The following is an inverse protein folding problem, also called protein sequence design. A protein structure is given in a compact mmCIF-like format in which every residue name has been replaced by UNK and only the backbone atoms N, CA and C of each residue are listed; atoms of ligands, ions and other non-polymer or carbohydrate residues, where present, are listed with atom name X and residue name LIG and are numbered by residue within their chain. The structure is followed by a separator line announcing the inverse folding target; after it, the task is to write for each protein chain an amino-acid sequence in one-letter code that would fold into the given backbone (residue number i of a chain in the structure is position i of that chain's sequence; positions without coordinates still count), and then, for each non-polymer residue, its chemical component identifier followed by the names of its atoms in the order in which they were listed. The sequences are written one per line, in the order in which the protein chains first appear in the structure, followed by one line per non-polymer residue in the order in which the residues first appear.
data_IF_601634510250
#
_entry.id   IF_601634510250
#
_cell.length_a   1.000
_cell.length_b   1.000
_cell.length_c   1.000
_cell.angle_alpha   90.00
_cell.angle_beta   90.00
_cell.angle_gamma   90.00
#
_symmetry.space_group_name_H-M   'P 1'
#
loop_
_entity.id
_entity.type
_entity.pdbx_description
1 polymer ?
#
# COMPACT_ATOMS: atom_id res chain seq x y z
N UNK A 1 4.43 -2.62 -11.83
CA UNK A 1 5.44 -1.50 -11.57
C UNK A 1 5.61 -1.24 -9.80
N UNK A 2 6.75 -1.01 -9.16
CA UNK A 2 7.00 -1.16 -7.63
C UNK A 2 6.59 0.45 -7.48
N UNK A 3 5.68 0.49 -6.14
CA UNK A 3 5.81 1.71 -5.44
C UNK A 3 6.48 1.74 -4.09
N UNK A 4 7.52 2.58 -3.98
CA UNK A 4 8.35 2.48 -2.70
C UNK A 4 8.75 3.83 -1.54
N UNK A 5 8.24 5.21 -2.28
CA UNK A 5 8.46 5.84 -1.62
C UNK A 5 7.46 6.76 -0.80
N UNK A 6 7.58 6.56 0.67
CA UNK A 6 6.29 6.81 1.31
C UNK A 6 5.36 6.11 1.97
N UNK A 7 5.99 4.28 1.56
CA UNK A 7 5.20 3.46 2.37
C UNK A 7 5.35 3.28 3.80
N UNK A 8 4.76 3.23 4.74
CA UNK A 8 4.73 3.15 6.02
C UNK A 8 4.35 1.79 6.72
N UNK A 9 3.22 1.46 6.01
CA UNK A 9 2.18 0.26 6.57
C UNK A 9 1.52 -0.78 5.45
N UNK A 10 0.85 -1.30 5.70
CA UNK A 10 0.12 -2.16 4.93
C UNK A 10 -1.07 -1.83 4.03
N UNK A 11 -1.58 -0.83 4.50
CA UNK A 11 -2.67 -0.02 4.02
C UNK A 11 -2.28 0.96 2.86
N UNK A 12 -1.10 1.47 3.22
CA UNK A 12 -0.03 2.57 2.13
C UNK A 12 0.10 1.16 1.16
N UNK A 13 0.43 0.02 1.07
CA UNK A 13 0.60 -1.20 0.14
C UNK A 13 -0.90 -1.59 -0.91
N UNK A 14 -1.78 -1.55 0.18
CA UNK A 14 -3.18 -1.82 -0.40
C UNK A 14 -4.06 -1.08 -1.34
N UNK A 15 -3.78 0.50 -1.08
CA UNK A 15 -3.57 1.68 -1.64
C UNK A 15 -3.12 1.88 -2.72
N UNK A 16 -1.36 1.78 -3.02
CA UNK A 16 -0.72 1.66 -3.98
C UNK A 16 -1.02 0.31 -4.97
N UNK A 17 -1.80 -0.35 -4.54
CA UNK A 17 -1.74 -1.69 -5.40
C UNK A 17 -2.84 -1.37 -6.25
N UNK A 18 -3.96 -0.84 -5.44
CA UNK A 18 -5.18 -0.52 -5.86
C UNK A 18 -5.21 0.54 -6.85
N UNK A 19 -4.33 1.52 -6.95
CA UNK A 19 -3.69 3.15 -8.05
C UNK A 19 -2.87 2.66 -9.16
N UNK A 20 -2.59 0.72 -9.73
CA UNK A 20 -2.24 0.15 -10.64
C UNK A 20 -0.58 -0.51 -9.80
N UNK A 21 0.21 -0.27 -8.84
CA UNK A 21 1.43 -0.83 -8.58
C UNK A 21 0.63 -2.37 -8.58
N UNK A 22 1.55 -3.34 -8.73
CA UNK A 22 2.29 -4.99 -8.18
C UNK A 22 2.84 -5.35 -7.16
N UNK A 23 3.58 -4.03 -6.52
CA UNK A 23 4.01 -4.05 -5.72
C UNK A 23 4.17 -3.11 -4.68
N UNK A 24 4.22 -3.18 -3.05
CA UNK A 24 4.67 -2.33 -2.61
C UNK A 24 6.09 -2.31 -1.82
N UNK A 25 7.07 -1.53 -1.65
CA UNK A 25 8.20 -1.55 -0.90
C UNK A 25 8.21 -0.95 -0.10
N UNK A 26 8.63 -1.15 1.27
CA UNK A 26 8.99 -0.39 2.23
C UNK A 26 10.59 -0.33 3.48
N UNK A 27 11.26 0.72 3.23
CA UNK A 27 12.26 0.19 4.26
C UNK A 27 12.74 1.02 4.88
N UNK A 28 12.48 2.33 5.33
CA UNK A 28 12.85 2.86 7.11
C UNK A 28 11.61 2.14 7.75
N UNK A 29 10.34 1.81 7.69
CA UNK A 29 9.41 1.33 8.98
C UNK A 29 10.51 -0.01 9.53
N UNK A 30 10.96 -0.80 8.56
CA UNK A 30 11.81 -2.07 8.42
C UNK A 30 12.99 -2.18 9.38
N UNK A 31 13.62 -0.93 8.85
CA UNK A 31 15.06 -0.43 9.45
C UNK A 31 14.78 -0.34 10.70
N UNK A 32 14.21 0.28 11.32
CA UNK A 32 13.69 1.10 12.55
C UNK A 32 13.48 -0.60 13.66
N UNK A 33 12.95 -1.59 13.16
CA UNK A 33 12.61 -2.95 13.83
C UNK A 33 13.34 -3.88 14.07
N UNK A 34 14.17 -3.83 12.76
CA UNK A 34 15.88 -4.45 12.83
C UNK A 34 16.73 -4.38 13.59
N UNK A 35 16.80 -2.47 13.94
CA UNK A 35 17.85 -2.01 14.41
C UNK A 35 17.56 -2.71 16.15
N UNK A 36 16.50 -3.39 16.25
CA UNK A 36 15.87 -2.94 17.98
C UNK A 36 16.32 -4.48 17.83
N UNK A 37 15.90 -5.58 17.36
CA UNK A 37 15.57 -7.38 17.70
C UNK A 37 15.29 -8.02 16.10
N UNK A 38 15.77 -9.17 15.99
CA UNK A 38 15.18 -9.67 14.90
C UNK A 38 13.35 -9.98 15.12
N UNK A 39 12.96 -10.47 16.37
CA UNK A 39 11.41 -10.53 17.23
C UNK A 39 10.88 -9.29 16.56
N UNK A 40 11.33 -8.05 16.96
CA UNK A 40 10.63 -6.89 16.72
C UNK A 40 10.49 -6.45 14.82
N UNK A 41 11.46 -7.10 13.99
CA UNK A 41 11.18 -7.18 12.99
C UNK A 41 10.24 -7.88 12.47
N UNK A 42 10.20 -8.86 12.84
CA UNK A 42 9.29 -9.95 12.08
C UNK A 42 7.84 -9.81 12.78
N UNK A 43 7.37 -9.38 13.69
CA UNK A 43 6.25 -8.72 14.48
C UNK A 43 6.30 -7.36 13.44
N UNK A 44 7.17 -6.52 12.95
CA UNK A 44 6.34 -5.43 12.43
C UNK A 44 6.32 -5.75 10.85
N UNK A 45 6.71 -6.63 10.52
CA UNK A 45 6.89 -7.57 9.07
C UNK A 45 5.26 -8.10 9.50
N UNK A 46 4.82 -8.81 10.31
CA UNK A 46 3.38 -9.55 10.06
C UNK A 46 2.64 -8.40 10.32
N UNK A 47 2.48 -7.28 10.82
CA UNK A 47 1.41 -6.60 11.68
C UNK A 47 1.15 -5.68 10.21
N UNK A 48 2.14 -5.51 9.35
CA UNK A 48 2.25 -5.04 7.90
C UNK A 48 1.36 -5.94 7.25
N UNK A 49 1.62 -7.34 6.97
CA UNK A 49 0.71 -8.05 6.15
C UNK A 49 -0.71 -8.33 6.85
N UNK A 50 -0.65 -7.91 8.10
CA UNK A 50 -2.21 -8.51 8.21
C UNK A 50 -2.88 -6.90 8.36
N UNK A 51 -2.15 -5.77 8.95
CA UNK A 51 -3.14 -4.68 7.78
C UNK A 51 -3.59 -4.30 6.34
N UNK A 52 -2.86 -5.33 5.40
CA UNK A 52 -2.53 -5.35 3.86
C UNK A 52 -4.04 -6.26 3.81
N UNK A 53 -4.41 -7.31 4.62
CA UNK A 53 -4.90 -8.35 4.58
C UNK A 53 -6.26 -7.89 5.41
N UNK A 54 -6.35 -7.24 6.28
CA UNK A 54 -7.56 -6.43 6.40
C UNK A 54 -8.00 -5.38 5.44
N UNK A 55 -7.01 -4.26 4.82
CA UNK A 55 -8.03 -3.72 3.39
C UNK A 55 -8.48 -4.50 2.30
N UNK A 56 -7.94 -5.46 2.20
CA UNK A 56 -8.21 -6.72 1.37
C UNK A 56 -9.75 -7.02 1.88
N UNK A 57 -9.94 -7.25 2.78
CA UNK A 57 -10.89 -8.10 3.52
C UNK A 57 -12.20 -6.89 3.48
N UNK A 58 -11.78 -5.86 4.15
CA UNK A 58 -13.16 -4.85 3.78
C UNK A 58 -13.00 -4.59 2.11
N UNK A 59 -12.20 -4.41 1.35
CA UNK A 59 -12.41 -4.52 -0.09
C UNK A 59 -13.35 -5.55 -0.68
N UNK A 60 -13.41 -6.49 -0.17
CA UNK A 60 -13.97 -7.87 -0.86
C UNK A 60 -12.98 -8.49 -1.79
N UNK A 61 -11.70 -7.87 -1.84
CA UNK A 61 -10.36 -8.15 -2.34
C UNK A 61 -9.94 -9.93 -2.02
N UNK A 62 -10.18 -11.23 -2.33
CA UNK A 62 -9.48 -12.08 -1.86
C UNK A 62 -8.17 -12.26 -2.43
N UNK A 63 -7.78 -11.94 -3.58
CA UNK A 63 -6.30 -12.19 -4.01
C UNK A 63 -5.77 -10.39 -4.17
N UNK A 64 -4.50 -10.59 -4.63
CA UNK A 64 -3.92 -9.19 -4.82
C UNK A 64 -4.20 -8.41 -6.49
N UNK A 65 -4.77 -9.51 -7.60
CA UNK A 65 -5.56 -8.86 -8.93
C UNK A 65 -6.60 -8.25 -8.57
N UNK A 66 -7.74 -8.67 -7.83
CA UNK A 66 -8.66 -8.31 -6.86
C UNK A 66 -8.59 -6.84 -6.78
N UNK A 67 -7.42 -6.75 -5.77
CA UNK A 67 -7.14 -5.45 -5.37
C UNK A 67 -6.75 -4.48 -6.09
N UNK A 68 -5.85 -5.28 -7.03
CA UNK A 68 -5.60 -4.30 -7.94
C UNK A 68 -6.07 -2.89 -8.52
N UNK A 69 -7.85 -4.14 -8.99
CA UNK A 69 -9.12 -3.50 -9.56
C UNK A 69 -10.28 -3.26 -9.21
N UNK A 70 -9.88 -3.13 -7.74
CA UNK A 70 -10.89 -2.62 -7.00
C UNK A 70 -10.79 -1.13 -7.01
N UNK A 71 -12.55 -0.54 -6.28
CA UNK A 71 -13.25 0.55 -7.69
C UNK A 71 -12.35 1.82 -6.34
N UNK A 72 -11.42 2.85 -6.59
CA UNK A 72 -10.68 3.91 -5.98
C UNK A 72 -11.76 4.97 -5.88
N UNK A 73 -11.57 6.14 -4.86
CA UNK A 73 -11.75 7.46 -4.92
C UNK A 73 -10.48 8.30 -4.74
N UNK A 74 -10.16 8.79 -5.99
CA UNK A 74 -9.29 9.64 -5.74
C UNK A 74 -9.71 11.36 -5.40
N UNK A 75 -9.30 11.97 -4.54
CA UNK A 75 -9.26 12.91 -3.76
C UNK A 75 -8.70 14.46 -3.91
N UNK A 76 -9.18 15.50 -3.36
CA UNK A 76 -7.70 16.56 -3.50
C UNK A 76 -6.43 16.76 -4.29
N UNK A 77 -5.56 17.12 -3.79
CA UNK A 77 -4.76 17.59 -4.50
C UNK A 77 -3.97 15.89 -5.87
N UNK A 78 -3.74 15.45 -5.01
CA UNK A 78 -3.49 14.08 -6.07
C UNK A 78 -4.84 13.95 -7.43
N UNK A 79 -6.39 14.73 -7.08
CA UNK A 79 -7.11 14.35 -8.41
C UNK A 79 -7.03 15.86 -9.00
N UNK A 80 -6.92 16.71 -8.84
CA UNK A 80 -6.31 18.07 -9.24
C UNK A 80 -5.02 17.75 -10.39
N UNK A 81 -3.90 16.71 -9.20
CA UNK A 81 -3.08 17.07 -10.73
C UNK A 81 -3.20 15.86 -12.03
N UNK A 82 -4.05 14.49 -11.33
CA UNK A 82 -4.53 13.68 -12.19
C UNK A 82 -5.17 14.19 -13.08
N UNK A 83 -5.82 15.23 -12.67
CA UNK A 83 -6.96 15.75 -13.82
C UNK A 83 -5.97 17.17 -15.08
N UNK A 84 -5.09 17.68 -14.13
CA UNK A 84 -4.36 18.78 -15.26
C UNK A 84 -3.45 17.87 -15.76
N UNK A 85 -3.29 16.48 -15.71
CA UNK A 85 -2.32 15.29 -16.22
C UNK A 85 -2.42 14.86 -17.61
N UNK A 86 -4.59 15.11 -17.56
CA UNK A 86 -5.33 14.42 -18.59
C UNK A 86 -5.18 12.88 -18.15
N UNK A 87 -5.16 12.50 -17.33
CA UNK A 87 -5.40 11.23 -16.77
C UNK A 87 -6.58 10.55 -16.02
N UNK A 88 -7.61 12.00 -15.38
CA UNK A 88 -8.71 11.97 -15.22
C UNK A 88 -9.49 12.80 -15.53
N UNK A 89 -10.63 12.51 -16.53
CA UNK A 89 -11.67 13.30 -17.16
C UNK A 89 -12.55 13.32 -15.71
#
# INVERSE_FOLDING_TARGET
LIASGGVRNGLHIAKAVALGAHYGGLAMPLLKSVSKSDKEAKESLLSIIDELRTAMFLTSSKNMDQLHRCPVIVMGKTREWLVAKGLLS
#
